data_IF_353925114846
#
_entry.id   IF_353925114846
#
_cell.length_a   1.000
_cell.length_b   1.000
_cell.length_c   1.000
_cell.angle_alpha   90.00
_cell.angle_beta   90.00
_cell.angle_gamma   90.00
#
_symmetry.space_group_name_H-M   'P 1'
#
loop_
_entity.id
_entity.type
_entity.pdbx_description
1 polymer ?
#
# COMPACT_ATOMS: atom_id res chain seq x y z
N UNK A 1 5.96 -14.26 -9.90
CA UNK A 1 5.56 -14.77 -8.10
C UNK A 1 5.50 -13.52 -7.15
N UNK A 2 4.40 -13.46 -6.62
CA UNK A 2 4.71 -12.57 -5.05
C UNK A 2 5.82 -13.57 -4.19
N UNK A 3 6.66 -13.13 -3.38
CA UNK A 3 7.21 -13.61 -2.72
C UNK A 3 6.79 -14.24 -1.98
N UNK A 4 6.73 -15.01 -1.34
CA UNK A 4 5.93 -15.94 -0.15
C UNK A 4 5.61 -14.56 1.03
N UNK A 5 6.81 -13.60 1.54
CA UNK A 5 6.57 -13.06 2.63
C UNK A 5 5.89 -11.85 2.74
N UNK A 6 5.66 -11.11 1.11
CA UNK A 6 5.23 -9.73 0.95
C UNK A 6 3.43 -10.25 1.12
N UNK A 7 2.54 -11.45 1.37
CA UNK A 7 1.60 -11.88 1.29
C UNK A 7 1.33 -11.81 2.76
N UNK A 8 2.52 -12.30 3.39
CA UNK A 8 2.49 -12.44 4.97
C UNK A 8 2.45 -11.14 5.89
N UNK A 9 3.70 -9.89 5.03
CA UNK A 9 3.44 -8.84 5.33
C UNK A 9 1.73 -8.07 4.67
N UNK A 10 1.61 -8.61 4.05
CA UNK A 10 0.09 -7.68 3.59
C UNK A 10 -1.27 -8.11 5.00
N UNK A 11 -1.01 -9.77 5.30
CA UNK A 11 -1.59 -9.92 6.18
C UNK A 11 -1.52 -9.40 7.25
N UNK A 12 -0.49 -9.15 8.37
CA UNK A 12 -0.32 -8.47 9.12
C UNK A 12 -1.12 -7.24 9.19
N UNK A 13 -0.97 -6.54 8.16
CA UNK A 13 -1.22 -4.72 7.68
C UNK A 13 -2.78 -5.18 7.79
N UNK A 14 -3.41 -6.34 7.62
CA UNK A 14 -5.27 -6.45 7.69
C UNK A 14 -5.19 -6.61 8.93
N UNK A 15 -4.60 -7.97 9.91
CA UNK A 15 -4.49 -7.94 11.25
C UNK A 15 -4.43 -6.78 11.99
N UNK A 16 -3.94 -5.57 11.50
CA UNK A 16 -3.98 -4.26 12.31
C UNK A 16 -4.96 -3.91 12.06
N UNK A 17 -6.26 -4.04 11.21
CA UNK A 17 -7.26 -3.52 10.83
C UNK A 17 -7.08 -2.29 9.63
N UNK A 18 -5.67 -2.40 8.48
CA UNK A 18 -6.26 -1.32 7.93
C UNK A 18 -6.48 -2.24 6.21
N UNK A 19 -7.36 -1.57 5.60
CA UNK A 19 -7.95 -1.42 4.17
C UNK A 19 -6.95 -0.72 2.79
N UNK A 20 -7.27 -1.04 2.17
CA UNK A 20 -6.43 0.06 0.99
C UNK A 20 -6.48 1.76 1.32
N UNK A 21 -7.60 2.20 1.30
CA UNK A 21 -8.09 3.33 1.82
C UNK A 21 -7.79 3.82 3.64
N UNK A 22 -7.74 2.95 4.27
CA UNK A 22 -7.40 3.55 5.75
C UNK A 22 -5.78 3.12 5.63
N UNK A 23 -5.30 2.52 5.23
CA UNK A 23 -3.68 2.53 4.33
C UNK A 23 -3.54 3.88 3.87
N UNK A 24 -3.97 4.12 2.94
CA UNK A 24 -3.52 5.34 1.76
C UNK A 24 -3.86 6.77 2.84
N UNK A 25 -4.45 7.17 4.28
CA UNK A 25 -4.78 7.56 5.05
C UNK A 25 -3.78 8.09 5.79
N UNK A 26 -3.40 6.52 6.60
CA UNK A 26 -2.01 6.33 7.53
C UNK A 26 -0.97 6.97 7.02
N UNK A 27 -0.58 6.25 5.57
CA UNK A 27 0.88 6.81 4.65
C UNK A 27 0.96 8.12 4.67
N UNK A 28 -0.57 9.01 4.56
CA UNK A 28 -0.43 10.09 4.03
C UNK A 28 -0.68 10.43 2.57
N UNK A 29 -0.57 8.97 1.53
CA UNK A 29 -0.59 8.79 0.18
C UNK A 29 -0.75 10.02 -0.84
N UNK A 30 -2.43 10.89 0.03
CA UNK A 30 -3.09 11.60 -0.88
C UNK A 30 -2.14 13.13 -0.94
N UNK A 31 -1.77 13.19 0.17
CA UNK A 31 -0.92 14.32 0.31
C UNK A 31 0.51 14.18 -0.37
N UNK A 32 0.92 13.31 -0.77
CA UNK A 32 2.26 12.65 -1.41
C UNK A 32 2.11 12.86 -2.73
N UNK A 33 1.10 12.57 -3.53
CA UNK A 33 0.38 12.81 -4.64
C UNK A 33 0.12 13.87 -5.44
N UNK A 34 0.15 14.93 -4.30
CA UNK A 34 -0.23 16.27 -4.57
C UNK A 34 0.70 17.17 -4.43
N UNK A 35 1.88 16.53 -3.64
CA UNK A 35 3.19 17.65 -3.17
C UNK A 35 4.36 17.38 -3.76
N UNK A 36 4.42 15.70 -4.36
CA UNK A 36 5.78 15.52 -4.45
C UNK A 36 5.51 15.02 -6.37
N UNK A 37 7.22 15.24 -6.81
CA UNK A 37 6.96 14.79 -8.29
C UNK A 37 7.15 13.46 -8.53
N UNK A 38 6.68 12.86 -9.38
CA UNK A 38 6.96 11.75 -9.88
C UNK A 38 7.91 11.02 -9.77
N UNK A 39 9.34 11.49 -9.59
CA UNK A 39 10.70 10.66 -9.81
C UNK A 39 10.63 10.63 -8.39
N UNK A 40 9.88 11.32 -7.07
CA UNK A 40 10.23 11.45 -5.48
C UNK A 40 9.30 10.35 -5.27
N UNK A 41 8.27 10.35 -6.14
CA UNK A 41 6.91 9.20 -5.52
C UNK A 41 7.50 7.89 -6.01
N UNK A 42 8.26 7.77 -7.25
CA UNK A 42 8.47 6.42 -7.60
C UNK A 42 9.60 5.77 -6.81
N UNK A 43 10.20 6.83 -5.29
CA UNK A 43 11.10 6.03 -5.01
C UNK A 43 10.66 6.20 -3.68
N UNK A 44 8.92 6.61 -3.00
CA UNK A 44 8.74 6.54 -2.20
C UNK A 44 7.96 5.32 -1.52
N UNK A 45 8.93 4.76 -0.65
CA UNK A 45 8.41 3.08 0.14
C UNK A 45 7.11 3.16 0.66
N UNK A 46 6.44 3.92 1.31
CA UNK A 46 4.83 3.70 1.48
C UNK A 46 4.32 4.29 0.21
N UNK A 47 4.41 4.55 -0.51
CA UNK A 47 3.59 4.44 -2.00
C UNK A 47 3.89 3.14 -2.71
N UNK A 48 4.82 2.51 -2.43
CA UNK A 48 4.90 1.01 -3.20
C UNK A 48 4.44 0.21 -2.38
N UNK A 49 4.58 0.52 -0.68
CA UNK A 49 3.85 -0.49 -0.03
C UNK A 49 2.16 -0.52 -0.40
N UNK A 50 1.67 0.93 -0.04
CA UNK A 50 -0.30 0.72 -0.49
C UNK A 50 -0.14 0.55 -1.88
N UNK A 51 0.09 0.86 -3.02
CA UNK A 51 0.21 0.50 -3.93
C UNK A 51 -0.11 -1.32 -4.59
N UNK A 52 0.98 -1.85 -3.87
CA UNK A 52 1.23 -3.01 -4.01
C UNK A 52 0.25 -4.04 -2.70
N UNK A 53 -0.24 -3.51 -2.17
CA UNK A 53 -1.04 -3.67 -0.62
C UNK A 53 -2.45 -3.79 -1.46
N UNK A 54 -2.83 -2.49 -2.24
CA UNK A 54 -4.17 -2.16 -2.78
C UNK A 54 -4.38 -3.24 -3.65
N UNK A 55 -3.29 -3.48 -5.02
CA UNK A 55 -3.63 -4.64 -5.80
C UNK A 55 -3.81 -5.64 -5.17
N UNK A 56 -3.26 -6.67 -3.99
CA UNK A 56 -2.88 -7.10 -3.46
C UNK A 56 -4.68 -7.68 -3.23
N UNK A 57 -5.37 -5.99 -2.45
CA UNK A 57 -6.84 -6.14 -1.73
C UNK A 57 -8.12 -6.31 -3.01
N UNK A 58 -7.87 -6.15 -4.19
CA UNK A 58 -8.49 -6.16 -5.03
C UNK A 58 -8.44 -7.70 -5.94
N UNK A 59 -7.77 -8.40 -5.51
CA UNK A 59 -7.54 -9.45 -5.73
C UNK A 59 -7.69 -10.87 -5.50
N UNK A 60 -8.66 -10.43 -4.21
CA UNK A 60 -9.24 -11.36 -3.13
C UNK A 60 -10.76 -11.02 -3.59
N UNK A 61 -11.19 -12.52 -3.56
CA UNK A 61 -12.65 -12.56 -3.57
C UNK A 61 -13.33 -11.57 -2.09
N UNK A 62 -14.23 -10.88 -2.33
CA UNK A 62 -14.65 -10.06 -1.34
C UNK A 62 -15.83 -11.06 -0.48
#
# INVERSE_FOLDING_TARGET
>A
MMSNDLAKEFKKIEDMGYNPTTLKEHLKIEHKLETMEHAELMNDGDYHLWRAFEEHWNKKPQ
#
